data_IF_940884763964
#
_entry.id   IF_940884763964
#
_cell.length_a   1.000
_cell.length_b   1.000
_cell.length_c   1.000
_cell.angle_alpha   90.00
_cell.angle_beta   90.00
_cell.angle_gamma   90.00
#
_symmetry.space_group_name_H-M   'P 1'
#
loop_
_entity.id
_entity.type
_entity.pdbx_description
1 polymer ?
#
# COMPACT_ATOMS: atom_id res chain seq x y z
N UNK A 1 8.15 -20.14 -27.52
CA UNK A 1 6.71 -19.56 -27.65
C UNK A 1 6.78 -18.21 -26.94
N UNK A 2 6.96 -17.47 -28.46
CA UNK A 2 7.09 -15.93 -28.03
C UNK A 2 5.78 -15.22 -27.55
N UNK A 3 5.59 -15.25 -26.44
CA UNK A 3 4.21 -14.46 -25.37
C UNK A 3 4.48 -12.98 -26.36
N UNK A 4 3.48 -12.56 -27.09
CA UNK A 4 2.94 -11.56 -28.22
C UNK A 4 2.38 -10.78 -26.59
N UNK A 5 2.52 -10.25 -25.52
CA UNK A 5 0.92 -9.40 -24.55
C UNK A 5 2.31 -8.32 -24.06
N UNK A 6 2.02 -7.11 -24.99
CA UNK A 6 2.54 -5.83 -24.17
C UNK A 6 1.65 -4.55 -24.49
N UNK A 7 1.23 -4.75 -25.50
CA UNK A 7 0.47 -3.16 -25.99
C UNK A 7 -1.12 -3.37 -25.61
N UNK A 8 -2.06 -4.19 -25.83
CA UNK A 8 -3.25 -4.55 -25.88
C UNK A 8 -3.75 -4.88 -24.29
N UNK A 9 -2.81 -5.51 -23.55
CA UNK A 9 -2.94 -5.96 -21.86
C UNK A 9 -3.08 -4.45 -21.60
N UNK A 10 -2.13 -3.45 -21.22
CA UNK A 10 -1.74 -2.69 -21.01
C UNK A 10 -3.29 -1.56 -21.25
N UNK A 11 -3.10 -1.18 -22.54
CA UNK A 11 -4.57 -0.80 -22.80
C UNK A 11 -5.75 -0.68 -22.52
N UNK A 12 -5.92 -1.89 -22.14
CA UNK A 12 -7.20 -2.91 -21.24
C UNK A 12 -7.29 -2.23 -20.13
N UNK A 13 -6.19 -2.51 -19.31
CA UNK A 13 -6.25 -2.25 -18.24
C UNK A 13 -6.04 -0.77 -17.84
N UNK A 14 -5.81 0.44 -18.45
CA UNK A 14 -6.27 1.53 -18.31
C UNK A 14 -7.76 2.10 -18.32
N UNK A 15 -7.82 1.16 -19.55
CA UNK A 15 -9.41 1.74 -19.90
C UNK A 15 -10.46 0.87 -18.82
N UNK A 16 -10.15 -0.09 -18.32
CA UNK A 16 -10.23 -0.64 -17.05
C UNK A 16 -10.35 0.27 -15.74
N UNK A 17 -9.50 0.88 -15.47
CA UNK A 17 -8.80 1.84 -14.44
C UNK A 17 -10.29 2.96 -14.46
N UNK A 18 -10.23 3.65 -15.54
CA UNK A 18 -11.16 4.81 -15.56
C UNK A 18 -12.17 4.62 -15.77
N UNK A 19 -12.93 2.99 -15.71
CA UNK A 19 -14.32 3.22 -16.37
C UNK A 19 -14.68 2.44 -14.78
N UNK A 20 -14.12 1.66 -14.08
CA UNK A 20 -14.60 0.64 -12.68
C UNK A 20 -14.30 1.47 -11.78
N UNK A 21 -13.30 2.00 -11.67
CA UNK A 21 -12.92 3.18 -10.37
C UNK A 21 -13.49 4.04 -10.51
N UNK A 22 -14.44 4.04 -10.02
CA UNK A 22 -15.16 5.67 -9.84
C UNK A 22 -14.57 6.77 -9.31
N UNK A 23 -14.09 6.55 -8.13
CA UNK A 23 -13.04 7.56 -7.48
C UNK A 23 -11.72 6.54 -7.33
N UNK A 24 -10.62 7.90 -6.91
CA UNK A 24 -9.74 7.50 -6.57
C UNK A 24 -8.65 8.20 -6.34
N UNK A 25 -7.84 8.78 -5.26
CA UNK A 25 -7.10 9.34 -4.40
C UNK A 25 -5.82 8.56 -3.97
N UNK A 26 -5.00 9.57 -3.65
CA UNK A 26 -3.82 9.02 -3.42
C UNK A 26 -3.30 10.03 -2.03
N UNK A 27 -3.17 10.03 -0.79
CA UNK A 27 -3.07 11.37 0.01
C UNK A 27 -1.79 11.11 0.72
N UNK A 28 -1.11 11.93 1.28
CA UNK A 28 0.29 12.16 1.95
C UNK A 28 0.31 13.42 3.22
N UNK A 29 0.41 13.34 4.11
CA UNK A 29 1.42 14.42 4.88
C UNK A 29 2.13 14.23 5.81
N UNK A 30 3.24 14.91 6.09
CA UNK A 30 4.30 14.63 6.90
C UNK A 30 3.85 14.31 8.56
N UNK A 31 4.22 14.08 9.53
CA UNK A 31 3.63 14.35 11.17
C UNK A 31 4.05 15.51 10.94
N UNK A 32 3.62 15.95 12.42
CA UNK A 32 3.47 17.46 12.61
C UNK A 32 4.73 18.02 13.11
N UNK A 33 4.90 19.11 12.84
CA UNK A 33 6.22 19.80 13.16
C UNK A 33 7.87 19.21 12.24
N UNK A 34 7.43 18.28 10.93
CA UNK A 34 8.09 17.92 10.25
C UNK A 34 8.21 18.34 8.70
N UNK A 35 9.21 18.38 7.67
CA UNK A 35 9.21 18.97 6.87
C UNK A 35 8.93 17.32 5.44
N UNK A 36 8.30 17.85 4.28
CA UNK A 36 8.68 17.08 3.37
C UNK A 36 9.72 16.10 3.16
N UNK A 37 10.78 16.89 3.47
CA UNK A 37 11.98 16.05 3.56
C UNK A 37 12.70 14.63 4.30
N UNK A 38 11.93 15.23 5.89
CA UNK A 38 11.89 14.17 7.15
C UNK A 38 10.31 13.33 6.35
N UNK A 39 9.63 13.14 5.35
CA UNK A 39 8.90 12.07 5.20
C UNK A 39 9.55 11.21 4.81
N UNK A 40 8.70 10.08 5.16
CA UNK A 40 9.80 8.58 5.29
C UNK A 40 8.47 7.84 4.39
N UNK A 41 7.32 8.08 4.39
CA UNK A 41 6.46 6.87 3.97
C UNK A 41 6.38 7.20 2.35
N UNK A 42 6.14 5.90 1.46
CA UNK A 42 5.66 6.27 0.39
C UNK A 42 4.39 5.36 -0.07
N UNK A 43 3.94 5.80 -1.09
CA UNK A 43 2.98 5.22 -1.73
C UNK A 43 2.91 5.42 -3.36
N UNK A 44 2.16 4.64 -4.08
CA UNK A 44 2.11 4.35 -5.24
C UNK A 44 1.03 3.40 -6.23
N UNK A 45 1.18 3.63 -6.90
CA UNK A 45 0.17 2.56 -8.20
C UNK A 45 0.74 2.99 -9.86
N UNK A 46 -0.23 1.91 -10.28
CA UNK A 46 0.17 1.88 -12.06
C UNK A 46 -0.89 1.23 -12.43
N UNK A 47 -1.87 2.67 -13.57
CA UNK A 47 -3.08 2.19 -14.14
C UNK A 47 -2.57 0.73 -15.02
N UNK A 48 -1.64 0.77 -15.69
CA UNK A 48 -0.91 -0.43 -16.24
C UNK A 48 -1.13 -1.66 -15.87
N UNK A 49 -0.60 -1.80 -14.84
CA UNK A 49 -0.81 -3.29 -14.19
C UNK A 49 -1.34 -3.51 -13.01
N UNK A 50 -2.48 -2.06 -12.67
CA UNK A 50 -3.83 -2.40 -11.76
C UNK A 50 -2.96 -2.74 -10.24
N UNK A 51 -1.95 -2.12 -10.00
CA UNK A 51 -1.25 -2.37 -8.44
C UNK A 51 -1.03 -1.11 -7.70
N UNK A 52 -1.49 -1.24 -6.87
CA UNK A 52 -1.16 -0.06 -5.77
C UNK A 52 -0.16 -0.68 -4.74
N UNK A 53 0.30 0.56 -3.88
CA UNK A 53 0.97 0.01 -2.59
C UNK A 53 1.38 1.37 -1.93
N UNK A 54 1.31 0.39 -0.65
CA UNK A 54 1.95 1.82 0.40
C UNK A 54 3.47 1.06 1.87
N UNK A 55 4.09 2.30 2.06
CA UNK A 55 5.09 1.32 2.52
C UNK A 55 6.05 2.98 3.61
N UNK A 56 5.89 2.25 4.46
CA UNK A 56 5.91 3.23 6.06
C UNK A 56 7.21 3.01 6.60
N UNK A 57 8.72 3.63 6.16
CA UNK A 57 9.61 3.65 6.81
C UNK A 57 10.26 3.81 7.75
N UNK A 58 10.58 2.87 9.07
CA UNK A 58 10.66 3.03 10.29
C UNK A 58 12.02 4.32 10.83
N UNK A 59 11.27 5.32 11.20
CA UNK A 59 11.91 6.50 11.53
C UNK A 59 13.64 6.03 12.58
N UNK A 60 13.31 5.29 12.85
CA UNK A 60 14.72 4.53 13.82
C UNK A 60 15.95 4.16 12.86
N UNK A 61 15.56 3.74 11.75
CA UNK A 61 16.75 3.03 10.90
C UNK A 61 16.74 3.97 9.90
N UNK A 62 18.51 4.45 9.40
CA UNK A 62 18.99 5.59 8.32
C UNK A 62 18.24 4.76 6.81
N UNK A 63 18.35 5.87 6.51
CA UNK A 63 17.54 5.90 4.82
C UNK A 63 16.54 4.76 4.41
N UNK A 64 15.08 4.67 5.82
CA UNK A 64 14.23 4.20 5.91
C UNK A 64 13.29 4.88 4.66
N UNK A 65 13.42 6.15 4.42
CA UNK A 65 12.27 6.53 2.86
C UNK A 65 12.99 6.22 2.33
N UNK A 66 14.49 5.88 1.45
CA UNK A 66 14.86 5.37 0.72
C UNK A 66 14.50 3.84 0.24
N UNK A 67 14.59 3.10 1.36
CA UNK A 67 13.90 2.26 1.00
C UNK A 67 12.65 1.66 0.81
N UNK A 68 11.56 2.70 1.34
CA UNK A 68 10.35 2.50 1.31
C UNK A 68 10.04 3.33 0.22
N UNK A 69 10.43 4.21 -0.78
CA UNK A 69 10.67 4.28 -1.56
C UNK A 69 11.04 3.88 -2.64
N UNK A 70 12.04 2.58 -2.74
CA UNK A 70 12.18 1.81 -3.71
C UNK A 70 11.59 0.23 -3.88
N UNK A 71 10.98 -0.07 -2.65
CA UNK A 71 10.29 -1.11 -2.43
C UNK A 71 8.89 -0.31 -3.37
N UNK A 72 8.09 0.68 -2.97
CA UNK A 72 7.02 1.09 -4.07
C UNK A 72 7.41 1.01 -5.56
N UNK A 73 8.46 1.97 -6.05
CA UNK A 73 8.77 1.97 -6.88
C UNK A 73 9.04 0.36 -7.53
N UNK A 74 9.72 -0.14 -7.15
CA UNK A 74 9.81 -1.72 -8.01
C UNK A 74 8.59 -2.58 -7.79
N UNK A 75 7.30 -2.35 -6.91
CA UNK A 75 6.58 -3.12 -7.27
C UNK A 75 5.60 -2.66 -8.22
N UNK A 76 5.27 -1.16 -8.29
CA UNK A 76 4.17 -0.55 -9.71
C UNK A 76 5.01 -1.02 -10.60
N UNK A 77 6.30 -1.07 -10.95
CA UNK A 77 6.92 -0.35 -12.29
C UNK A 77 7.49 -2.08 -13.18
N UNK A 78 7.40 -2.98 -12.34
CA UNK A 78 7.96 -4.30 -12.52
C UNK A 78 6.46 -5.10 -13.03
N UNK A 79 6.86 -6.09 -14.04
CA UNK A 79 5.96 -7.35 -14.72
C UNK A 79 5.94 -8.09 -13.25
N UNK A 80 4.45 -8.23 -12.55
CA UNK A 80 3.86 -8.92 -11.43
C UNK A 80 3.27 -10.38 -12.59
N UNK A 81 4.29 -11.45 -12.00
CA UNK A 81 4.00 -12.74 -12.38
C UNK A 81 2.85 -13.39 -12.07
N UNK A 82 1.84 -13.89 -13.25
CA UNK A 82 0.13 -13.67 -13.70
C UNK A 82 -0.34 -14.22 -12.09
N UNK A 83 0.78 -14.96 -11.60
CA UNK A 83 -0.13 -16.24 -10.69
C UNK A 83 0.52 -16.29 -9.00
N UNK A 84 1.58 -15.26 -8.72
CA UNK A 84 1.92 -15.41 -7.82
C UNK A 84 2.30 -14.06 -7.27
N UNK A 85 1.81 -13.42 -6.43
CA UNK A 85 2.12 -12.25 -6.14
C UNK A 85 2.99 -12.00 -4.64
N UNK A 86 3.07 -13.10 -3.93
CA UNK A 86 4.08 -13.05 -3.02
C UNK A 86 5.73 -13.22 -3.09
N UNK A 87 5.73 -13.83 -4.77
CA UNK A 87 6.64 -14.16 -5.40
C UNK A 87 7.11 -12.27 -5.91
N UNK A 88 5.99 -11.78 -6.46
CA UNK A 88 6.44 -10.63 -7.09
C UNK A 88 6.57 -10.00 -6.10
N UNK A 89 6.34 -9.94 -4.24
CA UNK A 89 6.95 -8.93 -3.13
C UNK A 89 8.65 -9.26 -3.18
N UNK A 90 8.93 -10.90 -3.22
CA UNK A 90 10.00 -11.56 -2.99
C UNK A 90 11.18 -10.81 -3.77
N UNK A 91 10.71 -10.46 -5.20
CA UNK A 91 11.73 -10.10 -6.12
C UNK A 91 11.94 -8.10 -6.15
N UNK A 92 10.50 -7.81 -5.67
CA UNK A 92 10.32 -6.34 -5.40
C UNK A 92 11.50 -5.92 -4.09
N UNK A 93 11.23 -7.04 -3.33
CA UNK A 93 12.32 -6.65 -2.19
C UNK A 93 13.59 -6.93 -2.63
N UNK A 94 14.04 -7.99 -3.72
CA UNK A 94 15.57 -8.39 -3.77
C UNK A 94 16.30 -7.10 -4.53
N UNK A 95 15.38 -6.42 -5.34
CA UNK A 95 15.94 -5.50 -6.26
C UNK A 95 15.72 -3.70 -5.52
N UNK A 96 14.90 -4.02 -4.24
CA UNK A 96 14.65 -2.54 -3.51
C UNK A 96 16.43 -2.73 -2.40
N UNK A 97 16.92 -4.12 -2.13
CA UNK A 97 18.06 -4.25 -1.21
C UNK A 97 19.24 -3.88 -2.21
N UNK A 98 19.22 -4.64 -3.34
CA UNK A 98 20.30 -4.33 -4.85
C UNK A 98 20.34 -2.35 -4.77
N UNK A 99 19.68 -2.27 -4.61
CA UNK A 99 19.39 -0.27 -5.31
C UNK A 99 19.66 0.33 -4.20
N UNK A 100 19.32 0.02 -2.42
CA UNK A 100 19.54 0.90 -1.93
C UNK A 100 20.84 0.70 -1.59
N UNK A 101 21.59 -0.68 -1.72
CA UNK A 101 23.19 -0.66 -1.33
C UNK A 101 23.75 0.29 -2.30
N UNK A 102 23.27 0.51 -3.20
CA UNK A 102 24.11 1.28 -4.11
C UNK A 102 24.17 2.98 -3.55
N UNK A 103 22.89 3.23 -3.65
CA UNK A 103 22.47 4.75 -2.84
C UNK A 103 23.76 4.76 -1.57
N UNK A 104 23.63 3.90 -0.58
CA UNK A 104 24.24 4.00 0.50
C UNK A 104 25.96 3.84 0.69
N UNK A 105 26.34 3.36 -1.03
CA UNK A 105 27.45 3.02 -1.23
C UNK A 105 28.53 4.51 -1.91
N UNK A 106 27.40 5.47 -2.67
CA UNK A 106 27.46 6.37 -3.43
C UNK A 106 27.16 8.20 -2.41
N UNK A 107 27.21 7.23 -1.38
CA UNK A 107 27.07 8.68 -0.45
C UNK A 107 28.31 8.42 0.49
N UNK A 108 28.78 10.09 0.73
CA UNK A 108 29.78 10.41 1.84
C UNK A 108 29.20 10.18 2.76
N UNK A 109 29.55 9.61 3.76
CA UNK A 109 28.66 9.80 5.28
C UNK A 109 29.36 10.14 6.44
N UNK A 110 28.79 10.65 7.63
CA UNK A 110 29.56 10.84 8.98
C UNK A 110 30.00 9.42 9.98
N UNK A 111 31.10 9.66 10.17
CA UNK A 111 31.31 8.26 10.90
C UNK A 111 30.06 7.52 11.97
N UNK A 112 29.29 8.48 12.34
CA UNK A 112 28.19 7.90 13.16
C UNK A 112 27.22 7.50 12.42
N UNK A 113 27.03 7.26 11.15
CA UNK A 113 26.02 6.71 10.17
C UNK A 113 26.87 5.17 9.82
N UNK A 114 28.10 5.25 9.86
CA UNK A 114 28.25 3.88 9.01
C UNK A 114 28.00 2.82 9.90
N UNK A 115 27.69 3.34 11.34
CA UNK A 115 27.26 2.06 12.54
C UNK A 115 25.88 1.74 11.97
N UNK A 116 24.80 3.10 12.11
CA UNK A 116 23.57 2.48 11.76
C UNK A 116 23.40 1.99 10.80
N UNK A 117 24.15 1.85 9.54
CA UNK A 117 24.04 1.51 7.86
C UNK A 117 24.26 0.17 8.30
N UNK A 118 25.06 -0.17 9.31
CA UNK A 118 25.74 -1.52 9.38
C UNK A 118 24.15 -2.60 9.52
N UNK A 119 23.41 -1.51 10.90
CA UNK A 119 22.15 -2.66 10.58
C UNK A 119 20.75 -2.52 10.06
N UNK A 120 21.10 -1.84 8.80
CA UNK A 120 20.24 -1.43 7.52
C UNK A 120 19.00 -0.47 8.07
N UNK A 121 18.19 -0.48 6.79
CA UNK A 121 17.46 0.48 6.88
C UNK A 121 15.47 -0.35 7.01
N UNK A 122 14.82 -0.13 7.59
CA UNK A 122 13.46 -1.13 7.85
C UNK A 122 12.19 -0.44 7.56
N UNK A 123 11.70 -0.90 6.63
CA UNK A 123 9.85 -0.55 6.20
C UNK A 123 8.86 -1.53 6.07
N UNK A 124 7.49 -1.15 6.36
CA UNK A 124 6.65 -1.71 6.03
C UNK A 124 6.34 -2.25 4.95
N UNK A 125 5.39 -2.91 3.96
CA UNK A 125 5.03 -2.84 2.79
C UNK A 125 3.27 -3.65 2.53
N UNK A 126 2.55 -3.18 1.88
CA UNK A 126 1.52 -3.58 1.68
C UNK A 126 1.14 -3.03 0.34
N UNK A 127 0.97 -4.49 -0.76
CA UNK A 127 0.13 -4.37 -1.82
C UNK A 127 -1.05 -4.47 -1.95
N UNK A 128 -1.39 -4.09 -3.30
CA UNK A 128 -2.71 -4.73 -4.16
C UNK A 128 -2.69 -4.59 -5.17
N UNK A 129 -2.97 -5.88 -5.87
CA UNK A 129 -3.33 -6.32 -7.25
C UNK A 129 -4.65 -6.71 -7.17
N UNK A 130 -5.24 -5.63 -8.50
CA UNK A 130 -6.55 -5.82 -9.20
C UNK A 130 -6.36 -6.58 -10.67
N UNK A 131 -6.98 -7.88 -10.68
CA UNK A 131 -7.11 -8.37 -11.95
C UNK A 131 -8.58 -8.79 -12.16
N UNK A 132 -8.97 -8.26 -13.87
CA UNK A 132 -9.75 -8.53 -14.74
C UNK A 132 -9.62 -10.12 -14.83
N UNK A 133 -10.99 -11.26 -14.58
CA UNK A 133 -11.02 -12.19 -14.71
C UNK A 133 -11.77 -12.66 -16.05
N UNK A 134 -11.35 -13.39 -16.90
CA UNK A 134 -12.38 -13.98 -18.09
C UNK A 134 -13.02 -14.35 -17.81
N UNK A 135 -14.46 -14.25 -18.20
CA UNK A 135 -15.56 -15.01 -18.53
C UNK A 135 -15.41 -16.60 -18.10
N UNK A 136 -15.66 -17.17 -17.45
CA UNK A 136 -15.39 -18.80 -17.38
C UNK A 136 -16.56 -19.55 -18.06
N UNK A 137 -17.69 -18.73 -17.80
CA UNK A 137 -19.74 -19.79 -18.34
C UNK A 137 -19.60 -18.84 -19.61
N UNK A 138 -20.26 -19.53 -20.55
CA UNK A 138 -21.06 -19.26 -21.47
C UNK A 138 -22.50 -18.12 -21.30
N UNK A 139 -22.91 -18.66 -19.87
CA UNK A 139 -23.81 -17.45 -19.54
C UNK A 139 -23.16 -16.26 -18.83
N UNK A 140 -22.00 -16.22 -18.29
CA UNK A 140 -20.75 -15.11 -18.19
C UNK A 140 -20.49 -14.46 -19.41
N UNK A 141 -20.31 -14.68 -20.63
CA UNK A 141 -20.07 -14.25 -21.37
C UNK A 141 -21.07 -13.88 -22.81
N UNK A 142 -22.45 -14.49 -22.23
CA UNK A 142 -23.27 -13.62 -22.72
C UNK A 142 -23.91 -12.64 -21.87
N UNK A 143 -23.83 -12.44 -20.28
CA UNK A 143 -23.90 -11.45 -19.96
C UNK A 143 -23.24 -10.31 -19.52
N UNK A 144 -21.96 -10.53 -20.74
CA UNK A 144 -20.76 -9.35 -20.44
C UNK A 144 -20.01 -9.28 -18.96
N UNK A 145 -20.74 -10.41 -17.85
CA UNK A 145 -20.53 -10.19 -16.55
C UNK A 145 -18.50 -10.15 -16.87
N UNK A 146 -18.20 -9.03 -16.04
CA UNK A 146 -16.83 -9.13 -15.46
C UNK A 146 -16.96 -9.20 -14.02
N UNK A 147 -15.83 -10.50 -13.69
CA UNK A 147 -15.67 -10.40 -12.41
C UNK A 147 -13.98 -9.94 -12.24
N UNK A 148 -13.65 -9.32 -11.09
CA UNK A 148 -12.69 -8.04 -10.79
C UNK A 148 -12.26 -9.22 -9.59
N UNK A 149 -10.76 -9.59 -9.77
CA UNK A 149 -10.18 -9.86 -8.56
C UNK A 149 -9.24 -8.93 -8.39
N UNK A 150 -9.56 -9.58 -6.20
CA UNK A 150 -8.42 -8.44 -5.66
C UNK A 150 -7.64 -9.82 -4.84
N UNK A 151 -5.94 -9.24 -4.98
CA UNK A 151 -4.99 -10.13 -4.29
C UNK A 151 -4.30 -8.54 -3.61
N UNK A 152 -3.80 -9.21 -2.17
CA UNK A 152 -2.98 -8.46 -1.34
C UNK A 152 -2.15 -8.85 -0.19
N UNK A 153 -0.89 -8.11 0.07
CA UNK A 153 0.41 -8.95 0.41
C UNK A 153 0.54 -7.57 1.37
N UNK A 154 1.27 -8.26 2.26
CA UNK A 154 1.85 -7.53 3.38
C UNK A 154 2.64 -8.00 4.27
N UNK A 155 3.85 -7.12 4.81
CA UNK A 155 4.74 -7.60 5.86
C UNK A 155 4.71 -5.81 6.69
N UNK A 156 4.67 -6.44 7.94
CA UNK A 156 3.99 -5.03 9.03
C UNK A 156 2.60 -4.29 9.06
N UNK A 157 2.64 -3.54 9.56
CA UNK A 157 1.13 -2.98 9.89
C UNK A 157 0.70 -1.80 9.05
N UNK A 158 1.21 -1.33 7.78
CA UNK A 158 0.63 -0.97 6.68
C UNK A 158 -0.51 -1.56 6.46
N UNK A 159 -1.84 -1.29 6.27
CA UNK A 159 -2.80 -2.16 6.26
C UNK A 159 -4.11 -1.71 4.77
N UNK A 160 -4.42 -2.86 4.47
CA UNK A 160 -5.45 -2.83 3.32
C UNK A 160 -6.99 -3.20 3.55
N UNK A 161 -8.02 -2.46 3.64
CA UNK A 161 -9.19 -2.72 4.29
C UNK A 161 -9.95 -2.53 2.89
N UNK A 162 -11.19 -3.33 3.55
CA UNK A 162 -13.07 -3.07 2.59
C UNK A 162 -14.11 -3.36 2.94
N UNK A 163 -14.30 -2.06 2.58
CA UNK A 163 -15.65 -1.72 2.96
C UNK A 163 -16.65 -1.95 2.02
N UNK A 164 -17.90 -3.18 2.17
CA UNK A 164 -18.82 -3.59 1.78
C UNK A 164 -20.19 -2.94 1.98
N UNK A 165 -20.86 -2.72 1.38
CA UNK A 165 -22.88 -2.40 2.08
C UNK A 165 -22.51 -1.57 3.05
N UNK A 166 -21.65 -0.71 3.52
CA UNK A 166 -21.54 0.26 4.47
C UNK A 166 -21.02 -0.60 5.80
N UNK A 167 -20.41 -1.51 5.72
CA UNK A 167 -19.79 -2.30 6.84
C UNK A 167 -18.30 -2.14 6.52
N UNK A 168 -17.37 -2.57 7.39
CA UNK A 168 -15.85 -3.40 7.92
C UNK A 168 -16.40 -4.02 6.99
N UNK A 169 -15.80 -4.82 5.70
CA UNK A 169 -15.63 -6.56 5.06
C UNK A 169 -14.43 -7.10 5.88
N UNK A 170 -13.84 -6.06 5.46
CA UNK A 170 -12.02 -6.66 5.03
C UNK A 170 -11.17 -5.88 6.19
N UNK A 171 -9.93 -6.16 6.98
CA UNK A 171 -8.92 -5.49 7.36
C UNK A 171 -7.77 -6.94 7.24
N UNK A 172 -6.74 -5.88 6.58
CA UNK A 172 -5.24 -7.03 6.31
C UNK A 172 -4.01 -5.94 6.80
N UNK A 173 -2.64 -6.71 6.68
CA UNK A 173 -2.45 -8.00 7.17
C UNK A 173 -3.17 -7.83 9.12
N UNK A 174 -3.48 -6.86 9.55
CA UNK A 174 -4.14 -6.46 11.22
C UNK A 174 -5.28 -6.32 11.32
N UNK A 175 -5.89 -6.89 11.86
CA UNK A 175 -7.51 -7.15 12.16
C UNK A 175 -7.97 -6.99 13.38
N UNK A 176 -7.41 -6.88 14.71
CA UNK A 176 -7.01 -6.66 15.61
C UNK A 176 -6.35 -5.37 16.27
N UNK A 177 -7.44 -4.19 16.46
CA UNK A 177 -6.70 -2.90 17.28
C UNK A 177 -5.33 -3.01 18.27
N UNK A 178 -5.61 -4.11 18.75
CA UNK A 178 -4.67 -4.26 20.00
C UNK A 178 -3.46 -5.13 19.23
N UNK A 179 -3.39 -5.62 17.78
CA UNK A 179 -2.03 -6.09 17.67
C UNK A 179 -1.09 -4.80 16.83
N UNK A 180 -1.99 -3.71 16.07
CA UNK A 180 -0.99 -2.67 16.75
C UNK A 180 0.05 -2.69 17.40
N UNK A 181 1.64 -2.65 17.08
CA UNK A 181 2.54 -2.12 18.45
C UNK A 181 3.33 -1.48 17.58
N UNK A 182 4.63 -1.44 18.66
CA UNK A 182 5.81 -0.48 18.34
C UNK A 182 6.73 -1.23 17.30
N UNK A 183 6.74 -2.82 17.40
CA UNK A 183 7.77 -3.89 16.88
C UNK A 183 7.27 -4.68 15.68
N UNK A 184 6.18 -3.95 14.69
CA UNK A 184 5.85 -4.83 13.38
C UNK A 184 6.94 -5.62 12.61
N UNK A 185 6.24 -6.57 12.19
CA UNK A 185 7.80 -7.37 11.09
C UNK A 185 7.61 -6.18 10.13
N UNK A 186 9.00 -5.90 9.67
CA UNK A 186 9.84 -5.16 9.05
C UNK A 186 10.79 -5.28 7.66
N UNK A 187 10.24 -5.41 6.33
CA UNK A 187 11.15 -5.36 5.40
C UNK A 187 12.94 -5.19 5.82
N UNK A 188 13.74 -5.80 5.60
CA UNK A 188 15.37 -5.48 5.58
C UNK A 188 16.10 -4.81 4.87
N UNK A 189 16.38 -3.65 4.42
CA UNK A 189 17.70 -3.70 3.50
C UNK A 189 18.24 -4.51 3.30
N UNK A 190 19.14 -5.04 4.59
CA UNK A 190 20.21 -5.99 3.93
C UNK A 190 19.84 -7.15 4.31
N UNK A 191 18.99 -7.80 4.99
CA UNK A 191 18.37 -9.61 5.71
C UNK A 191 17.51 -10.25 4.58
N UNK A 192 17.38 -10.57 3.48
CA UNK A 192 16.16 -11.32 2.89
C UNK A 192 14.75 -11.45 3.35
N UNK A 193 13.91 -11.38 2.70
CA UNK A 193 12.76 -11.88 3.22
C UNK A 193 12.20 -13.08 2.64
N UNK A 194 11.83 -13.90 4.14
CA UNK A 194 11.19 -15.00 4.17
C UNK A 194 9.83 -15.37 3.39
N UNK A 195 9.35 -16.06 2.85
CA UNK A 195 8.50 -15.77 2.14
C UNK A 195 7.18 -16.10 3.27
N UNK A 196 7.16 -16.96 4.49
CA UNK A 196 6.62 -17.03 5.65
C UNK A 196 5.90 -16.18 6.26
N UNK A 197 6.93 -15.25 5.82
CA UNK A 197 6.41 -13.44 6.48
C UNK A 197 5.48 -12.88 5.87
N UNK A 198 5.17 -13.18 4.84
CA UNK A 198 4.02 -12.35 4.27
C UNK A 198 3.00 -12.85 4.13
N UNK A 199 2.57 -11.69 4.83
CA UNK A 199 0.67 -11.95 5.17
C UNK A 199 0.16 -11.83 3.11
N UNK A 200 -0.93 -12.81 3.02
CA UNK A 200 -1.38 -12.96 1.82
C UNK A 200 -3.22 -13.18 1.46
N UNK A 201 -3.95 -12.45 1.20
CA UNK A 201 -5.29 -12.57 0.78
C UNK A 201 -5.75 -12.36 -0.51
N UNK A 202 -7.01 -12.96 -0.71
CA UNK A 202 -7.85 -12.58 -2.17
C UNK A 202 -9.38 -12.55 -2.04
N UNK A 203 -9.83 -11.92 -2.73
CA UNK A 203 -10.93 -12.16 -2.99
C UNK A 203 -11.79 -11.75 -4.47
N UNK A 204 -13.34 -11.15 -4.57
CA UNK A 204 -13.74 -10.78 -5.59
C UNK A 204 -14.29 -9.57 -5.35
N UNK A 205 -13.84 -8.31 -6.06
CA UNK A 205 -14.63 -7.11 -5.85
C UNK A 205 -15.99 -6.91 -6.20
N UNK A 206 -16.95 -6.16 -5.72
CA UNK A 206 -18.18 -6.14 -6.39
C UNK A 206 -18.65 -4.65 -6.10
N UNK A 207 -19.78 -4.39 -6.82
CA UNK A 207 -19.82 -3.23 -6.91
C UNK A 207 -20.53 -2.18 -5.91
N UNK A 208 -19.89 -1.24 -5.57
CA UNK A 208 -20.26 -0.08 -4.28
C UNK A 208 -18.79 -0.85 -3.19
N UNK A 209 -18.08 -1.34 -3.36
CA UNK A 209 -16.99 -1.79 -2.61
C UNK A 209 -15.83 -0.76 -2.69
N UNK A 210 -15.73 -0.10 -1.74
CA UNK A 210 -14.94 1.04 -1.31
C UNK A 210 -12.98 -0.01 -0.70
N UNK A 211 -12.48 0.48 -1.38
CA UNK A 211 -11.11 0.13 -1.03
C UNK A 211 -10.04 0.90 -0.65
N UNK A 212 -9.31 0.61 0.44
CA UNK A 212 -8.52 1.40 1.05
C UNK A 212 -6.92 0.81 1.66
N UNK A 213 -5.72 1.54 1.02
CA UNK A 213 -4.11 1.65 1.57
C UNK A 213 -3.84 2.18 2.79
N UNK A 214 -3.44 2.14 4.23
CA UNK A 214 -3.50 3.21 4.48
C UNK A 214 -1.73 2.68 5.78
N UNK A 215 -0.99 3.69 5.94
CA UNK A 215 0.03 3.45 6.44
C UNK A 215 -0.30 3.75 8.18
N UNK A 216 0.06 3.09 9.34
CA UNK A 216 0.39 2.65 11.01
C UNK A 216 -0.72 3.60 11.43
N UNK A 217 -0.89 4.72 11.58
CA UNK A 217 -1.71 5.68 12.03
C UNK A 217 -2.52 5.96 11.69
N UNK A 218 -3.22 5.83 10.33
CA UNK A 218 -4.61 6.65 9.73
C UNK A 218 -4.92 4.90 9.80
N UNK A 219 -4.36 3.96 9.41
CA UNK A 219 -4.85 2.13 9.58
C UNK A 219 -5.54 2.30 11.11
N UNK A 220 -4.85 2.59 12.20
CA UNK A 220 -5.00 2.18 13.79
C UNK A 220 -6.09 3.15 13.90
N UNK A 221 -6.31 4.49 13.04
CA UNK A 221 -7.23 5.52 13.50
C UNK A 221 -8.61 4.93 12.71
N UNK A 222 -8.57 4.52 11.69
CA UNK A 222 -9.31 3.95 10.96
C UNK A 222 -10.13 2.60 11.58
N UNK A 223 -9.22 1.79 12.06
CA UNK A 223 -9.61 0.36 12.47
C UNK A 223 -10.79 0.64 13.90
N UNK A 224 -9.91 1.53 14.59
CA UNK A 224 -10.40 2.29 15.77
C UNK A 224 -12.17 2.75 15.88
N UNK A 225 -11.94 3.66 14.86
CA UNK A 225 -13.66 4.29 14.53
C UNK A 225 -14.51 3.63 14.25
N UNK A 226 -14.15 2.37 12.85
CA UNK A 226 -15.45 1.44 12.97
C UNK A 226 -15.31 0.43 14.17
N UNK A 227 -14.55 0.05 14.70
CA UNK A 227 -15.05 -0.45 16.06
C UNK A 227 -15.58 0.20 17.01
N UNK A 228 -15.63 1.73 16.95
CA UNK A 228 -16.65 2.34 18.10
C UNK A 228 -17.72 2.70 17.33
N UNK A 229 -18.47 2.00 16.39
CA UNK A 229 -19.13 2.21 15.69
C UNK A 229 -19.23 3.33 14.79
N UNK A 230 -18.62 4.18 14.13
CA UNK A 230 -17.87 5.18 13.18
C UNK A 230 -18.24 5.06 12.08
N UNK A 231 -18.28 5.46 11.22
CA UNK A 231 -18.07 5.22 9.64
C UNK A 231 -16.86 6.32 8.73
N UNK A 232 -15.54 5.93 9.45
CA UNK A 232 -14.49 6.39 9.06
C UNK A 232 -14.65 6.63 7.66
N UNK A 233 -14.98 5.70 6.65
CA UNK A 233 -15.06 5.75 5.74
C UNK A 233 -16.08 6.70 4.93
N UNK A 234 -16.69 7.43 5.41
CA UNK A 234 -18.00 8.79 5.30
C UNK A 234 -16.77 9.61 5.13
N UNK A 235 -15.97 9.27 6.03
CA UNK A 235 -15.05 10.98 6.26
C UNK A 235 -14.56 10.90 5.24
N UNK A 236 -13.48 9.91 4.76
CA UNK A 236 -12.81 9.72 4.01
C UNK A 236 -13.11 9.80 2.56
N UNK A 237 -14.55 9.64 2.35
CA UNK A 237 -14.73 9.86 1.17
C UNK A 237 -15.65 11.33 0.26
N UNK A 238 -15.58 11.93 1.71
CA UNK A 238 -15.99 13.80 1.46
C UNK A 238 -14.78 14.79 1.01
N UNK A 239 -13.32 14.04 1.24
CA UNK A 239 -12.00 14.50 1.05
C UNK A 239 -11.67 14.80 -0.54
N UNK A 240 -12.18 15.45 -1.23
CA UNK A 240 -11.84 16.02 -2.61
C UNK A 240 -10.34 16.51 -2.96
N UNK A 241 -9.37 16.63 -2.02
CA UNK A 241 -7.93 17.50 -2.20
C UNK A 241 -7.37 17.13 -1.47
N UNK A 242 -6.03 17.71 -1.35
CA UNK A 242 -4.70 17.11 -0.32
C UNK A 242 -5.02 18.36 1.10
N UNK A 243 -5.89 19.50 0.81
CA UNK A 243 -5.80 20.70 1.58
C UNK A 243 -7.15 19.95 2.64
N UNK A 244 -7.94 19.37 2.45
CA UNK A 244 -8.99 18.93 3.17
C UNK A 244 -8.53 17.67 4.12
N UNK A 245 -7.90 16.72 2.94
CA UNK A 245 -7.15 15.64 4.28
C UNK A 245 -6.24 16.18 5.19
N UNK A 246 -5.01 17.05 4.85
CA UNK A 246 -4.41 17.63 5.80
C UNK A 246 -5.45 18.17 6.69
N UNK A 247 -6.34 19.09 6.76
CA UNK A 247 -7.08 19.33 7.71
C UNK A 247 -7.66 18.52 8.34
N UNK A 248 -7.93 17.38 8.07
CA UNK A 248 -8.67 16.39 8.97
C UNK A 248 -7.65 15.67 9.63
N UNK A 249 -6.02 15.43 9.56
CA UNK A 249 -5.07 15.17 10.05
C UNK A 249 -4.94 15.41 11.50
N UNK A 250 -4.75 16.90 10.47
CA UNK A 250 -4.38 18.35 11.97
C UNK A 250 -5.46 17.92 12.95
N UNK A 251 -7.19 18.05 12.67
CA UNK A 251 -8.46 17.98 13.67
C UNK A 251 -7.99 16.46 14.71
N UNK A 252 -7.46 15.35 13.48
CA UNK A 252 -7.39 14.48 14.55
C UNK A 252 -6.45 14.00 15.10
N UNK A 253 -5.25 14.65 15.22
CA UNK A 253 -3.90 15.19 15.54
C UNK A 253 -4.14 16.17 16.99
N UNK A 254 -4.86 17.07 17.02
CA UNK A 254 -5.08 18.18 17.46
C UNK A 254 -6.04 17.19 19.15
N UNK A 255 -6.86 16.30 18.17
CA UNK A 255 -7.96 15.59 18.88
C UNK A 255 -7.39 14.15 19.99
N UNK A 256 -5.86 14.22 19.53
CA UNK A 256 -5.21 12.96 20.15
C UNK A 256 -5.98 11.60 19.24
N UNK A 257 -6.62 11.44 18.27
CA UNK A 257 -7.30 10.53 17.22
C UNK A 257 -6.59 9.61 16.48
N UNK A 258 -5.85 10.43 16.30
CA UNK A 258 -4.53 9.98 15.43
C UNK A 258 -3.33 10.08 16.40
N UNK A 259 -1.87 8.82 15.79
CA UNK A 259 -0.73 9.20 15.99
C UNK A 259 -0.36 10.56 15.73
N UNK A 260 1.14 10.58 15.61
CA UNK A 260 1.52 11.97 15.42
C UNK A 260 2.64 11.60 14.85
N UNK A 261 2.48 10.65 13.60
CA UNK A 261 2.89 9.97 12.82
C UNK A 261 3.19 10.68 11.21
N UNK A 262 3.74 10.20 10.14
CA UNK A 262 3.94 10.13 8.65
C UNK A 262 2.20 9.33 8.48
N UNK A 263 1.78 10.05 7.58
CA UNK A 263 -0.11 9.41 7.13
C UNK A 263 0.34 9.34 5.34
N UNK A 264 -0.02 8.42 4.77
CA UNK A 264 -0.26 7.88 3.38
C UNK A 264 -1.96 7.12 3.25
N UNK A 265 -2.10 7.71 2.51
CA UNK A 265 -3.25 7.15 2.13
C UNK A 265 -3.79 6.95 0.55
N UNK A 266 -4.40 5.63 0.17
CA UNK A 266 -5.04 5.16 -1.01
C UNK A 266 -6.11 5.08 -1.11
N UNK A 267 -7.57 6.02 -1.92
CA UNK A 267 -8.89 4.97 -1.44
C UNK A 267 -9.40 4.40 -2.78
N UNK A 268 -10.38 4.18 -3.37
CA UNK A 268 -10.41 3.20 -4.31
C UNK A 268 -12.12 2.97 -3.80
N UNK A 269 -13.29 3.22 -5.33
CA UNK A 269 -14.16 3.47 -5.09
C UNK A 269 -14.65 2.53 -6.53
N UNK A 270 -15.45 1.22 -6.61
CA UNK A 270 -15.87 0.62 -7.63
C UNK A 270 -17.50 0.30 -7.73
#
# INVERSE_FOLDING_TARGET
>A
MKFLSLPSIKKRNVVFFDKFIEDFHVYSTPKDGNSLEDYEDAGGYSKESLCFCLSDGATESPFSKELAALLVDNFVNQPIPDDNLKQALLNTVTQAQSRWLDIIKDRELPWYAEQKISAGSHATFTGLRITLLPAKSLKDKLKRVVKIKWETVGVGDSCFFIVRDNELFKAFPIENVDDFNNTPQLISSIEPLDEERIAYDSGIIQKGDKLYLMTDAMALWFLKSSLNGDKPWDTLQSIDSMETFVSLIDTLRAGKEIKNDDVTGITMRF
#
